data_IF_660053276541
#
_entry.id   IF_660053276541
#
_cell.length_a   1.000
_cell.length_b   1.000
_cell.length_c   1.000
_cell.angle_alpha   90.00
_cell.angle_beta   90.00
_cell.angle_gamma   90.00
#
_symmetry.space_group_name_H-M   'P 1'
#
loop_
_entity.id
_entity.type
_entity.pdbx_description
1 polymer ?
#
# COMPACT_ATOMS: atom_id res chain seq x y z
N UNK A 1 -12.34 -4.32 15.60
CA UNK A 1 -10.65 -4.34 15.70
C UNK A 1 -9.95 -3.65 14.55
N UNK A 2 -9.00 -3.09 15.13
CA UNK A 2 -8.14 -2.15 14.48
C UNK A 2 -7.28 -2.80 13.27
N UNK A 3 -7.29 -2.48 12.07
CA UNK A 3 -6.64 -3.02 10.89
C UNK A 3 -5.28 -2.09 11.12
N UNK A 4 -4.02 -3.00 10.16
CA UNK A 4 -2.74 -2.71 10.04
C UNK A 4 -2.54 -2.50 8.64
N UNK A 5 -3.18 -1.46 7.85
CA UNK A 5 -3.10 -1.20 5.91
C UNK A 5 -2.06 -0.46 5.59
N UNK A 6 -1.03 -1.00 5.00
CA UNK A 6 0.34 -0.56 3.97
C UNK A 6 -0.53 0.22 2.60
N UNK A 7 -0.23 1.83 2.72
CA UNK A 7 -0.68 2.07 1.75
C UNK A 7 0.59 2.52 0.52
N UNK A 8 0.54 2.58 -0.44
CA UNK A 8 1.13 3.52 -1.93
C UNK A 8 0.72 4.62 -1.56
N UNK A 9 2.14 5.11 -2.75
CA UNK A 9 1.59 6.68 -3.10
C UNK A 9 0.48 6.95 -3.75
N UNK A 10 -0.16 5.85 -4.83
CA UNK A 10 -1.47 6.02 -5.30
C UNK A 10 -2.55 6.20 -4.58
N UNK A 11 -2.45 6.03 -2.64
CA UNK A 11 -3.20 6.47 -2.14
C UNK A 11 -3.58 7.53 -1.48
N UNK A 12 -2.62 8.56 -1.33
CA UNK A 12 -2.39 9.53 -0.89
C UNK A 12 -3.02 10.78 -2.13
N UNK A 13 -2.63 9.75 -3.40
CA UNK A 13 -2.64 10.75 -4.73
C UNK A 13 -4.34 10.75 -4.85
N UNK A 14 -4.77 9.46 -4.58
CA UNK A 14 -6.57 9.41 -4.76
C UNK A 14 -7.32 10.47 -4.61
N UNK A 15 -7.10 10.78 -2.99
CA UNK A 15 -7.46 11.41 -2.18
C UNK A 15 -7.70 13.03 -3.18
N UNK A 16 -6.91 13.60 -4.13
CA UNK A 16 -6.89 14.38 -5.05
C UNK A 16 -7.53 14.44 -6.07
N UNK A 17 -7.64 13.19 -6.33
CA UNK A 17 -8.15 12.59 -7.25
C UNK A 17 -9.73 12.69 -8.11
N UNK A 18 -10.34 13.10 -9.10
CA UNK A 18 -11.84 12.91 -9.38
C UNK A 18 -12.40 11.70 -9.57
N UNK A 19 -11.68 11.01 -9.98
CA UNK A 19 -12.15 9.48 -9.52
C UNK A 19 -12.74 8.68 -8.78
N UNK A 20 -11.52 8.57 -7.34
CA UNK A 20 -10.59 8.61 -6.21
C UNK A 20 -11.01 9.10 -4.83
N UNK A 21 -11.19 10.05 -5.40
CA UNK A 21 -11.57 11.33 -4.14
C UNK A 21 -12.35 10.61 -2.91
N UNK A 22 -13.53 10.33 -3.09
CA UNK A 22 -14.65 10.38 -2.41
C UNK A 22 -14.43 8.77 -1.18
N UNK A 23 -14.01 7.68 -2.37
CA UNK A 23 -13.24 6.55 -1.53
C UNK A 23 -12.26 6.49 -0.78
N UNK A 24 -11.14 7.70 -1.13
CA UNK A 24 -10.55 7.56 -0.43
C UNK A 24 -10.27 8.74 0.59
N UNK A 25 -11.23 9.64 0.65
CA UNK A 25 -12.20 10.34 1.77
C UNK A 25 -12.45 9.39 2.95
N UNK A 26 -13.18 8.59 2.08
CA UNK A 26 -13.61 7.66 3.20
C UNK A 26 -12.80 6.47 4.01
N UNK A 27 -12.25 6.26 3.22
CA UNK A 27 -10.77 5.60 3.90
C UNK A 27 -9.83 6.43 5.04
N UNK A 28 -9.70 7.30 4.68
CA UNK A 28 -9.09 8.51 5.95
C UNK A 28 -9.87 9.01 6.51
N UNK A 29 -11.10 8.88 6.56
CA UNK A 29 -11.89 9.43 7.94
C UNK A 29 -11.46 7.58 9.06
N UNK A 30 -11.79 6.56 8.57
CA UNK A 30 -11.37 5.59 9.07
C UNK A 30 -10.31 5.57 10.23
N UNK A 31 -9.01 6.43 8.98
CA UNK A 31 -7.81 6.05 9.90
C UNK A 31 -7.56 7.37 11.01
N UNK A 32 -8.59 8.25 10.25
CA UNK A 32 -9.01 9.44 11.78
C UNK A 32 -9.58 9.24 12.81
N UNK A 33 -10.57 8.65 12.57
CA UNK A 33 -11.10 8.15 13.71
C UNK A 33 -10.49 6.74 14.44
N UNK A 34 -9.24 6.43 14.27
CA UNK A 34 -8.57 5.19 14.81
C UNK A 34 -8.94 3.96 14.65
N UNK A 35 -9.64 3.43 13.41
CA UNK A 35 -9.85 2.02 13.09
C UNK A 35 -8.96 1.60 12.43
N UNK A 36 -8.28 2.44 11.74
CA UNK A 36 -7.30 1.77 10.47
C UNK A 36 -6.10 2.24 11.36
N UNK A 37 -4.56 1.72 11.21
CA UNK A 37 -3.66 2.20 11.24
C UNK A 37 -2.51 2.18 10.28
N UNK A 38 -2.31 3.16 9.56
CA UNK A 38 -2.09 3.10 8.41
C UNK A 38 -0.43 2.85 8.53
N UNK A 39 0.18 2.32 7.94
CA UNK A 39 1.69 1.78 7.27
C UNK A 39 2.16 2.46 6.02
N UNK A 40 2.99 3.06 6.67
CA UNK A 40 3.72 3.90 5.21
C UNK A 40 5.60 3.68 5.27
N UNK A 41 5.69 3.80 4.21
CA UNK A 41 7.08 3.60 4.00
C UNK A 41 8.05 4.74 3.78
N UNK A 42 9.79 4.87 3.44
CA UNK A 42 10.44 5.74 3.45
C UNK A 42 10.17 6.02 1.32
N UNK A 43 9.82 4.88 0.77
CA UNK A 43 9.40 4.89 -0.31
C UNK A 43 8.53 6.20 -0.82
N UNK A 44 7.19 5.90 -0.37
CA UNK A 44 6.31 6.83 -0.33
C UNK A 44 6.93 8.00 0.44
N UNK A 45 7.19 8.17 0.99
CA UNK A 45 7.88 9.35 1.60
C UNK A 45 8.93 10.30 0.81
N UNK A 46 9.30 9.48 -0.46
CA UNK A 46 10.64 9.97 -1.34
C UNK A 46 9.21 10.28 -2.34
N UNK A 47 8.84 9.61 -2.56
CA UNK A 47 7.84 9.81 -3.77
C UNK A 47 6.85 10.92 -3.56
N UNK A 48 6.50 11.84 -2.13
CA UNK A 48 5.84 12.42 -2.16
C UNK A 48 7.00 13.89 -2.08
N UNK A 49 8.06 13.93 -1.65
CA UNK A 49 8.94 14.68 -1.93
C UNK A 49 8.84 15.90 -2.82
N UNK A 50 8.07 14.46 -4.44
CA UNK A 50 8.42 15.43 -5.65
C UNK A 50 6.46 15.86 -6.09
N UNK A 51 5.81 15.67 -4.83
CA UNK A 51 4.32 15.84 -4.98
C UNK A 51 4.31 17.53 -4.56
N UNK A 52 2.72 17.94 -5.36
CA UNK A 52 3.04 19.17 -4.63
C UNK A 52 2.48 19.45 -3.30
N UNK A 53 2.61 20.71 -2.50
CA UNK A 53 2.70 20.92 -0.72
C UNK A 53 1.57 20.36 -0.83
N UNK A 54 0.06 20.59 -1.27
CA UNK A 54 -0.88 20.49 -0.37
C UNK A 54 -1.30 18.58 -0.49
N UNK A 55 -0.49 18.00 -1.15
CA UNK A 55 -0.17 16.45 -0.99
C UNK A 55 -0.29 16.38 0.08
N UNK A 56 1.41 16.85 0.41
CA UNK A 56 1.62 16.00 1.21
C UNK A 56 1.23 16.59 2.84
N UNK A 57 0.44 17.56 2.82
CA UNK A 57 -0.71 17.96 4.17
C UNK A 57 -1.32 16.91 4.87
N UNK A 58 -1.55 15.88 3.58
CA UNK A 58 -2.58 15.29 3.95
C UNK A 58 -2.40 14.21 5.39
N UNK A 59 -1.10 13.69 4.98
CA UNK A 59 -0.77 12.76 6.19
C UNK A 59 -0.23 13.61 7.10
N UNK A 60 0.50 14.92 7.11
CA UNK A 60 0.78 15.56 8.33
C UNK A 60 -0.33 15.81 9.38
N UNK A 61 -1.80 16.11 8.71
CA UNK A 61 -2.97 16.02 9.12
C UNK A 61 -3.44 14.49 9.90
N UNK A 62 -2.82 13.80 9.76
CA UNK A 62 -3.04 12.45 10.53
C UNK A 62 -2.54 12.12 11.81
N UNK A 63 -3.13 12.10 13.28
CA UNK A 63 -2.14 11.80 14.34
C UNK A 63 -1.15 10.69 14.20
N UNK A 64 -0.31 11.22 14.52
CA UNK A 64 0.56 9.95 14.77
C UNK A 64 0.99 8.69 15.34
N UNK A 65 -0.37 7.88 16.11
CA UNK A 65 -0.38 7.44 16.65
C UNK A 65 -1.68 6.33 15.56
N UNK A 66 -1.89 7.09 15.07
CA UNK A 66 -2.50 6.08 13.64
C UNK A 66 -1.84 6.31 12.18
N UNK A 67 -0.28 6.14 12.52
CA UNK A 67 0.59 5.77 11.25
C UNK A 67 1.65 5.11 11.83
N UNK A 68 2.43 4.31 11.41
CA UNK A 68 3.42 3.45 11.64
C UNK A 68 4.19 3.88 10.06
N UNK A 69 5.89 4.06 10.82
CA UNK A 69 6.54 4.53 9.57
C UNK A 69 7.41 3.21 9.55
N UNK A 70 7.71 2.45 8.61
CA UNK A 70 8.30 1.11 8.04
C UNK A 70 9.75 1.66 6.98
N UNK A 71 10.67 0.79 6.94
CA UNK A 71 11.61 1.16 6.14
C UNK A 71 11.78 0.00 4.88
N UNK A 72 12.35 0.90 3.63
CA UNK A 72 12.67 -0.10 2.51
C UNK A 72 14.28 -1.03 3.25
N UNK A 73 14.12 -1.99 3.56
CA UNK A 73 15.38 -2.86 3.54
C UNK A 73 16.11 -3.54 3.09
N UNK A 74 17.41 -4.37 2.68
CA UNK A 74 18.05 -5.32 1.97
C UNK A 74 16.77 -6.87 1.29
N UNK A 75 16.53 -6.92 2.39
CA UNK A 75 15.29 -8.39 2.63
C UNK A 75 14.08 -7.83 1.32
N UNK A 76 14.09 -6.33 1.36
CA UNK A 76 12.32 -6.39 0.73
C UNK A 76 12.84 -5.14 -0.44
N UNK A 77 14.21 -5.45 -0.74
CA UNK A 77 14.56 -5.06 -1.96
C UNK A 77 15.12 -6.41 -2.67
N UNK A 78 15.14 -7.48 -1.82
CA UNK A 78 15.78 -8.97 -2.50
C UNK A 78 14.31 -9.12 -2.59
N UNK A 79 13.30 -9.51 -2.36
CA UNK A 79 12.27 -9.97 -2.79
C UNK A 79 11.38 -9.03 -3.74
N UNK A 80 11.90 -7.74 -3.93
CA UNK A 80 11.36 -7.16 -5.06
C UNK A 80 12.34 -7.59 -6.29
N UNK A 81 13.04 -7.89 -6.35
CA UNK A 81 13.73 -8.35 -7.44
C UNK A 81 13.49 -9.22 -7.79
N UNK A 82 13.22 -10.32 -6.90
CA UNK A 82 12.67 -11.58 -7.35
C UNK A 82 11.07 -11.70 -7.82
N UNK A 83 10.31 -10.41 -7.53
CA UNK A 83 8.99 -9.83 -8.33
C UNK A 83 9.51 -9.82 -9.66
N UNK A 84 10.68 -9.51 -9.78
CA UNK A 84 10.94 -8.53 -11.47
C UNK A 84 11.46 -9.77 -12.09
N UNK A 85 12.08 -10.42 -11.42
CA UNK A 85 13.48 -11.54 -12.01
C UNK A 85 11.96 -12.76 -12.81
N UNK A 86 10.82 -13.00 -11.73
CA UNK A 86 10.04 -13.79 -12.26
C UNK A 86 8.86 -13.15 -13.27
N UNK A 87 9.57 -11.98 -13.54
CA UNK A 87 8.40 -11.07 -14.85
C UNK A 87 6.49 -11.27 -14.34
N UNK A 88 7.03 -10.63 -13.24
CA UNK A 88 5.76 -10.35 -12.55
C UNK A 88 4.81 -9.07 -13.25
N UNK A 89 6.21 -8.51 -12.96
CA UNK A 89 6.04 -6.91 -13.88
C UNK A 89 7.32 -6.78 -14.25
N UNK A 90 7.37 -5.92 -14.82
CA UNK A 90 8.76 -4.78 -15.85
C UNK A 90 9.18 -4.36 -14.62
N UNK A 91 10.43 -3.54 -15.47
CA UNK A 91 11.63 -2.99 -14.26
C UNK A 91 11.19 -1.78 -14.42
N UNK A 92 10.11 -1.54 -14.95
CA UNK A 92 9.59 -0.23 -15.18
C UNK A 92 8.65 0.02 -14.00
N UNK A 93 8.20 -1.00 -12.93
CA UNK A 93 7.32 -1.08 -11.73
C UNK A 93 7.99 -1.53 -10.25
N UNK A 94 9.94 -0.99 -10.18
CA UNK A 94 10.80 -1.62 -9.31
C UNK A 94 9.90 -0.86 -7.92
N UNK A 95 9.53 0.22 -8.09
CA UNK A 95 8.97 1.01 -6.88
C UNK A 95 7.37 0.33 -6.19
N UNK A 96 6.75 -0.09 -7.22
CA UNK A 96 5.61 -0.85 -6.64
C UNK A 96 5.66 -2.39 -6.23
N UNK A 97 7.02 -2.83 -6.63
CA UNK A 97 7.19 -4.22 -6.14
C UNK A 97 7.80 -4.30 -4.95
N UNK A 98 8.48 -2.94 -4.87
CA UNK A 98 9.15 -2.43 -3.55
C UNK A 98 8.04 -2.19 -2.42
N UNK A 99 7.19 -1.62 -2.57
CA UNK A 99 5.57 -1.44 -1.85
C UNK A 99 5.25 -2.99 -1.35
N UNK A 100 4.64 -3.66 -2.67
CA UNK A 100 4.79 -4.85 -2.13
C UNK A 100 5.36 -5.84 -1.09
N UNK A 101 6.52 -5.65 -0.92
CA UNK A 101 7.83 -6.70 -0.39
C UNK A 101 7.62 -6.19 0.87
N UNK A 102 7.37 -5.05 0.83
CA UNK A 102 7.80 -3.94 1.82
C UNK A 102 6.09 -4.63 3.23
N UNK A 103 5.39 -4.51 2.11
CA UNK A 103 3.79 -5.11 2.75
C UNK A 103 4.14 -6.49 3.39
N UNK A 104 4.55 -7.09 2.96
CA UNK A 104 4.25 -8.54 2.90
C UNK A 104 5.65 -8.95 4.11
N UNK A 105 6.45 -8.26 4.21
CA UNK A 105 7.78 -8.39 5.15
C UNK A 105 7.47 -7.99 6.52
N UNK A 106 6.84 -6.84 6.57
CA UNK A 106 6.08 -5.85 7.63
C UNK A 106 4.79 -6.61 8.48
N UNK A 107 4.41 -7.51 7.58
CA UNK A 107 3.07 -8.49 8.21
C UNK A 107 2.04 -7.33 8.01
N UNK A 108 1.25 -6.39 6.79
CA UNK A 108 0.44 -6.02 7.09
C UNK A 108 -0.54 -6.60 6.96
N UNK A 109 -2.18 -6.05 7.48
CA UNK A 109 -2.88 -6.98 7.18
C UNK A 109 -3.40 -6.90 5.64
N UNK A 110 -3.14 -6.03 4.96
CA UNK A 110 -3.83 -5.83 3.68
C UNK A 110 -3.12 -4.55 3.22
N UNK A 111 -2.58 -4.74 2.35
CA UNK A 111 -2.15 -3.46 1.37
C UNK A 111 -3.01 -2.91 0.00
N UNK A 112 -3.37 -1.60 0.41
CA UNK A 112 -4.32 -0.81 -0.23
C UNK A 112 -3.66 -0.27 -1.55
N UNK A 113 -3.94 0.10 -2.73
CA UNK A 113 -3.72 0.69 -3.93
C UNK A 113 -4.49 1.45 -5.20
N UNK A 114 -4.73 2.18 -5.74
CA UNK A 114 -5.23 2.35 -6.71
C UNK A 114 -4.66 2.27 -8.33
N UNK A 115 -3.35 1.38 -8.02
CA UNK A 115 -2.42 0.97 -9.61
C UNK A 115 -3.68 -0.25 -9.54
N UNK A 116 -4.52 -0.13 -10.87
CA UNK A 116 -5.14 -1.36 -11.28
C UNK A 116 -4.15 -2.05 -12.00
N UNK A 117 -3.24 -1.37 -12.77
CA UNK A 117 -2.33 -1.70 -13.84
C UNK A 117 -1.26 -3.09 -12.83
N UNK A 118 -0.55 -2.60 -12.42
CA UNK A 118 0.69 -3.32 -11.18
C UNK A 118 0.62 -4.01 -10.10
N UNK A 119 -0.14 -3.47 -9.93
CA UNK A 119 -0.79 -3.96 -7.91
C UNK A 119 -1.98 -4.46 -8.13
N UNK A 120 -3.08 -3.94 -7.99
CA UNK A 120 -4.35 -4.38 -7.74
C UNK A 120 -4.79 -5.15 -9.13
N UNK A 121 -4.79 -6.14 -9.24
CA UNK A 121 -4.77 -7.09 -10.61
C UNK A 121 -4.69 -8.38 -10.20
N UNK A 122 -5.69 -9.71 -10.28
CA UNK A 122 -5.61 -10.57 -10.21
C UNK A 122 -3.90 -11.26 -10.52
N UNK A 123 -3.98 -11.37 -11.62
CA UNK A 123 -2.57 -11.90 -12.00
C UNK A 123 -1.60 -11.32 -11.55
N UNK A 124 -1.65 -10.22 -11.25
CA UNK A 124 -0.18 -9.64 -10.81
C UNK A 124 -0.24 -10.12 -9.00
N UNK A 125 -0.85 -10.14 -8.53
CA UNK A 125 -1.58 -10.65 -6.72
C UNK A 125 -1.04 -12.02 -6.82
N UNK A 126 -1.07 -12.78 -7.70
CA UNK A 126 -1.30 -14.62 -8.04
C UNK A 126 0.43 -14.46 -7.99
N UNK A 127 0.77 -13.50 -8.86
CA UNK A 127 2.19 -13.98 -9.69
C UNK A 127 3.09 -13.43 -8.00
N UNK A 128 2.67 -11.89 -7.53
CA UNK A 128 3.56 -12.04 -5.75
C UNK A 128 3.78 -12.55 -5.08
N UNK A 129 2.28 -13.07 -4.98
CA UNK A 129 2.05 -14.03 -3.67
C UNK A 129 2.65 -15.74 -4.03
N UNK A 130 2.67 -15.54 -5.29
CA UNK A 130 3.30 -17.03 -5.30
C UNK A 130 4.99 -17.72 -5.31
N UNK A 131 5.42 -16.58 -5.67
CA UNK A 131 6.69 -15.57 -5.40
C UNK A 131 7.05 -15.93 -3.76
N UNK A 132 6.34 -15.29 -3.04
CA UNK A 132 6.31 -14.99 -1.51
C UNK A 132 6.30 -16.42 -0.92
N UNK A 133 5.10 -17.21 -1.60
CA UNK A 133 4.87 -18.22 -1.26
C UNK A 133 6.44 -19.03 -1.62
N UNK A 134 7.12 -19.47 -2.68
CA UNK A 134 8.41 -19.97 -2.79
C UNK A 134 9.20 -19.53 -1.92
N UNK A 135 9.37 -18.53 -1.56
CA UNK A 135 10.53 -17.64 -0.62
C UNK A 135 10.15 -17.97 1.09
N UNK A 136 9.11 -18.69 0.90
CA UNK A 136 8.93 -18.72 2.93
C UNK A 136 8.13 -17.91 3.57
N UNK A 137 7.69 -17.10 2.63
CA UNK A 137 6.66 -15.30 3.09
C UNK A 137 5.67 -15.44 3.25
N UNK A 138 4.92 -14.74 4.02
CA UNK A 138 3.25 -14.63 4.12
C UNK A 138 2.60 -14.32 2.74
N UNK A 139 1.44 -14.66 2.85
CA UNK A 139 0.71 -14.17 1.60
C UNK A 139 0.06 -12.69 1.87
N UNK A 140 -0.08 -11.88 0.95
CA UNK A 140 -0.35 -10.07 1.05
C UNK A 140 -1.65 -9.89 0.74
N UNK A 141 -2.51 -10.34 1.27
CA UNK A 141 -4.03 -9.34 0.81
C UNK A 141 -3.80 -8.00 0.42
N UNK A 142 -4.65 -8.02 -1.16
CA UNK A 142 -3.89 -6.77 -1.61
C UNK A 142 -5.93 -6.39 -2.48
N UNK A 143 -6.41 -4.59 -2.16
CA UNK A 143 -7.57 -4.35 -2.60
C UNK A 143 -7.41 -3.27 -2.94
N UNK A 144 -8.39 -2.48 -2.66
CA UNK A 144 -8.43 -0.80 -2.98
C UNK A 144 -9.06 -0.60 -1.80
N UNK A 145 -8.47 1.03 -1.52
CA UNK A 145 -9.73 1.45 -0.11
C UNK A 145 -10.87 1.30 0.01
N UNK A 146 -11.57 1.36 -1.14
CA UNK A 146 -13.19 0.77 -1.12
C UNK A 146 -13.62 -0.37 -0.90
N UNK A 147 -12.78 -1.10 -0.89
CA UNK A 147 -12.96 -2.94 -0.61
C UNK A 147 -12.78 -2.54 0.84
N UNK A 148 -11.49 -2.00 1.43
CA UNK A 148 -11.49 -1.88 3.21
C UNK A 148 -12.67 -1.42 3.64
N UNK A 149 -13.31 -0.08 3.13
CA UNK A 149 -14.17 0.55 3.69
C UNK A 149 -15.23 -0.42 4.07
N UNK A 150 -15.78 -1.30 3.04
CA UNK A 150 -16.96 -2.09 2.80
C UNK A 150 -16.71 -3.56 4.14
N UNK A 151 -15.62 -3.56 4.64
CA UNK A 151 -15.19 -5.15 5.37
C UNK A 151 -15.57 -4.44 6.72
N UNK A 152 -16.04 -3.13 7.07
CA UNK A 152 -16.51 -3.09 8.66
C UNK A 152 -18.32 -3.20 8.02
N UNK A 153 -18.64 -2.96 7.28
CA UNK A 153 -20.59 -3.09 7.45
C UNK A 153 -20.71 -4.35 7.33
N UNK A 154 -19.93 -5.39 7.25
CA UNK A 154 -20.75 -7.04 7.13
C UNK A 154 -21.39 -7.91 8.61
N UNK A 155 -21.60 -6.88 10.01
CA UNK A 155 -22.16 -7.61 10.55
C UNK A 155 -23.61 -7.37 10.61
#
# INVERSE_FOLDING_TARGET
MKQWVYIDTSVVGGYFDEEFSEDTFVFFERVRNGDITIIVSDILEAELLRAPDFVKVLLQNIDKKNIEIVRLSPESIELADKYIEAKVVGKTSRADCQHIAIATLCHADVLVSWNFKHIVNLDRIRGYNGINFQNGHQMIEIRTPKEIFNYGNEE
#
